data_IF_629282162844
#
_entry.id   IF_629282162844
#
_cell.length_a   1.000
_cell.length_b   1.000
_cell.length_c   1.000
_cell.angle_alpha   90.00
_cell.angle_beta   90.00
_cell.angle_gamma   90.00
#
_symmetry.space_group_name_H-M   'P 1'
#
loop_
_entity.id
_entity.type
_entity.pdbx_description
1 polymer ?
#
# COMPACT_ATOMS: atom_id res chain seq x y z
N UNK A 1 6.09 -55.50 -7.52
CA UNK A 1 6.43 -54.49 -9.29
C UNK A 1 5.09 -53.22 -9.36
N UNK A 2 3.85 -54.06 -9.22
CA UNK A 2 3.07 -52.80 -10.02
C UNK A 2 2.94 -51.82 -8.60
N UNK A 3 3.11 -51.59 -7.47
CA UNK A 3 3.19 -50.91 -6.69
C UNK A 3 3.55 -49.89 -6.29
N UNK A 4 5.35 -50.32 -6.86
CA UNK A 4 6.88 -49.66 -6.70
C UNK A 4 7.19 -48.43 -7.99
N UNK A 5 6.67 -48.99 -9.02
CA UNK A 5 6.41 -48.33 -10.41
C UNK A 5 5.59 -47.05 -9.96
N UNK A 6 4.15 -47.01 -9.45
CA UNK A 6 3.12 -46.26 -9.40
C UNK A 6 4.04 -44.88 -8.32
N UNK A 7 5.11 -45.88 -7.07
CA UNK A 7 5.58 -45.23 -6.07
C UNK A 7 6.66 -44.07 -6.92
N UNK A 8 7.33 -44.47 -7.85
CA UNK A 8 8.49 -44.17 -8.85
C UNK A 8 7.49 -42.79 -9.73
N UNK A 9 6.68 -42.85 -10.19
CA UNK A 9 5.82 -41.87 -11.29
C UNK A 9 5.31 -40.95 -10.54
N UNK A 10 5.15 -41.20 -9.23
CA UNK A 10 4.58 -39.74 -8.32
C UNK A 10 6.13 -38.74 -7.66
N UNK A 11 6.86 -39.89 -7.88
CA UNK A 11 7.87 -38.88 -7.39
C UNK A 11 9.01 -38.06 -8.42
N UNK A 12 8.54 -38.45 -10.01
CA UNK A 12 9.02 -37.82 -11.38
C UNK A 12 8.31 -37.06 -11.47
N UNK A 13 7.19 -37.32 -11.34
CA UNK A 13 6.16 -35.94 -11.05
C UNK A 13 6.00 -34.56 -10.43
N UNK A 14 7.01 -34.74 -9.50
CA UNK A 14 7.50 -34.14 -8.52
C UNK A 14 8.72 -33.06 -8.45
N UNK A 15 9.41 -33.39 -9.58
CA UNK A 15 10.40 -32.70 -10.77
C UNK A 15 9.52 -31.14 -11.66
N UNK A 16 8.71 -30.49 -10.99
CA UNK A 16 8.98 -29.35 -11.46
C UNK A 16 10.34 -28.54 -11.42
N UNK A 17 10.65 -28.63 -12.99
CA UNK A 17 11.44 -27.62 -13.52
C UNK A 17 10.52 -26.62 -13.05
N UNK A 18 11.31 -25.79 -12.47
CA UNK A 18 10.30 -24.02 -12.15
C UNK A 18 11.12 -23.30 -13.33
N UNK A 19 10.69 -23.35 -14.55
CA UNK A 19 10.68 -22.07 -15.88
C UNK A 19 10.15 -21.52 -15.00
N UNK A 20 10.76 -20.02 -14.94
CA UNK A 20 10.37 -18.99 -14.48
C UNK A 20 8.66 -18.74 -15.07
N UNK A 21 7.59 -18.31 -14.45
CA UNK A 21 6.50 -18.28 -15.11
C UNK A 21 6.51 -17.01 -16.48
N UNK A 22 5.95 -16.91 -17.17
CA UNK A 22 5.42 -15.92 -18.38
C UNK A 22 4.59 -14.63 -17.34
N UNK A 23 5.25 -13.31 -17.48
CA UNK A 23 4.59 -12.33 -16.71
C UNK A 23 2.99 -12.16 -17.45
N UNK A 24 2.36 -11.40 -16.84
CA UNK A 24 0.60 -11.62 -17.02
C UNK A 24 0.80 -10.38 -17.98
N UNK A 25 0.03 -10.92 -18.89
CA UNK A 25 -0.56 -9.40 -19.72
C UNK A 25 -2.36 -8.99 -19.38
N UNK A 26 -3.02 -10.40 -18.79
CA UNK A 26 -4.26 -9.77 -18.23
C UNK A 26 -4.05 -9.08 -16.74
N UNK A 27 -4.10 -7.86 -16.52
CA UNK A 27 -4.24 -7.37 -15.41
C UNK A 27 -5.30 -7.97 -14.71
N UNK A 28 -6.49 -7.69 -14.76
CA UNK A 28 -7.25 -8.32 -14.10
C UNK A 28 -7.17 -10.27 -13.19
N UNK A 29 -6.47 -10.77 -14.16
CA UNK A 29 -6.03 -12.34 -13.74
C UNK A 29 -4.52 -11.92 -12.51
N UNK A 30 -3.81 -11.06 -12.87
CA UNK A 30 -2.69 -10.74 -12.16
C UNK A 30 -3.12 -10.15 -11.02
N UNK A 31 -4.16 -9.07 -10.55
CA UNK A 31 -5.26 -8.42 -9.40
C UNK A 31 -5.45 -9.61 -9.32
N UNK A 32 -6.60 -10.77 -9.74
CA UNK A 32 -6.78 -12.01 -8.74
C UNK A 32 -6.01 -12.87 -8.27
N UNK A 33 -4.28 -12.96 -9.00
CA UNK A 33 -3.66 -13.91 -7.98
C UNK A 33 -2.94 -12.99 -7.07
N UNK A 34 -3.00 -11.81 -7.11
CA UNK A 34 -2.11 -11.17 -5.87
C UNK A 34 -2.68 -10.80 -4.94
N UNK A 35 -4.73 -10.62 -4.71
CA UNK A 35 -5.21 -11.24 -3.62
C UNK A 35 -5.11 -12.14 -3.12
N UNK A 36 -4.91 -13.27 -3.96
CA UNK A 36 -4.52 -15.27 -3.56
C UNK A 36 -3.46 -15.30 -2.60
N UNK A 37 -2.08 -14.81 -3.33
CA UNK A 37 -1.02 -14.83 -2.72
C UNK A 37 -0.36 -13.87 -1.81
N UNK A 38 -1.19 -13.04 -1.25
CA UNK A 38 -0.82 -11.42 -0.87
C UNK A 38 -0.27 -10.87 -0.90
N UNK A 39 0.25 -10.46 -2.33
CA UNK A 39 1.37 -10.12 -2.83
C UNK A 39 1.14 -8.66 -3.34
N UNK A 40 1.82 -8.07 -3.71
CA UNK A 40 2.27 -6.71 -4.69
C UNK A 40 1.79 -7.07 -5.69
N UNK A 41 2.10 -6.28 -7.30
CA UNK A 41 1.72 -6.31 -8.58
C UNK A 41 3.37 -5.52 -8.60
N UNK A 42 4.35 -6.13 -9.53
CA UNK A 42 4.88 -5.30 -10.52
C UNK A 42 4.61 -5.33 -11.60
N UNK A 43 4.47 -3.82 -11.89
CA UNK A 43 3.88 -3.76 -13.34
C UNK A 43 4.75 -2.75 -14.70
N UNK A 44 4.80 -2.77 -15.78
CA UNK A 44 5.61 -2.16 -16.71
C UNK A 44 4.37 -2.37 -18.13
N UNK A 45 5.35 -1.11 -18.82
CA UNK A 45 4.09 -1.25 -20.18
C UNK A 45 5.15 -1.78 -21.19
N UNK A 46 4.22 -2.45 -21.25
CA UNK A 46 4.69 -3.28 -23.03
C UNK A 46 6.06 -2.93 -23.71
N UNK A 47 6.09 -1.60 -24.49
CA UNK A 47 7.02 -1.27 -25.18
C UNK A 47 8.37 -0.67 -24.36
N UNK A 48 8.14 -0.83 -22.99
CA UNK A 48 9.19 -0.57 -22.19
C UNK A 48 10.12 -1.88 -22.31
N UNK A 49 9.63 -2.83 -22.65
CA UNK A 49 10.57 -4.05 -22.74
C UNK A 49 10.66 -5.01 -23.79
N UNK A 50 10.56 -3.95 -24.92
CA UNK A 50 10.46 -4.20 -26.53
C UNK A 50 12.47 -4.10 -26.51
N UNK A 51 13.06 -3.35 -25.37
CA UNK A 51 14.45 -3.07 -25.34
C UNK A 51 15.24 -3.77 -23.96
N UNK A 52 16.81 -3.89 -24.08
CA UNK A 52 16.83 -3.87 -22.86
C UNK A 52 17.04 -3.29 -21.55
N UNK A 53 16.12 -3.71 -20.29
CA UNK A 53 15.80 -2.82 -19.07
C UNK A 53 16.40 -3.13 -18.38
N UNK A 54 17.79 -2.26 -17.72
CA UNK A 54 19.22 -3.20 -17.50
C UNK A 54 18.66 -2.34 -15.54
N UNK A 55 18.63 -3.55 -14.64
CA UNK A 55 18.35 -3.00 -12.93
C UNK A 55 19.92 -3.68 -12.23
N UNK A 56 19.78 -2.98 -11.42
CA UNK A 56 20.80 -3.03 -10.38
C UNK A 56 20.41 -4.46 -9.54
N UNK A 57 21.03 -5.47 -8.91
CA UNK A 57 21.03 -5.78 -7.90
C UNK A 57 22.40 -5.96 -7.17
N UNK A 58 22.02 -6.70 -5.99
CA UNK A 58 22.90 -5.91 -4.45
C UNK A 58 22.78 -7.86 -3.78
N UNK A 59 24.26 -8.37 -4.22
CA UNK A 59 24.20 -9.57 -3.79
C UNK A 59 24.39 -9.45 -1.95
N UNK A 60 24.57 -10.35 -1.50
CA UNK A 60 24.93 -10.84 -0.06
C UNK A 60 25.99 -10.22 0.85
N UNK A 61 27.19 -10.00 -0.26
CA UNK A 61 28.26 -9.11 0.04
C UNK A 61 28.46 -7.74 -0.26
N UNK A 62 27.61 -7.07 -0.64
CA UNK A 62 27.29 -5.64 -0.98
C UNK A 62 27.87 -5.50 -2.60
N UNK A 63 28.23 -6.51 -3.27
CA UNK A 63 28.58 -6.96 -4.95
C UNK A 63 27.11 -6.24 -5.78
N UNK A 64 27.14 -5.06 -6.69
CA UNK A 64 26.38 -5.02 -7.28
C UNK A 64 26.31 -5.58 -8.54
N UNK A 65 25.57 -6.30 -9.35
CA UNK A 65 25.34 -6.82 -10.32
C UNK A 65 24.96 -5.77 -11.31
N UNK A 66 24.77 -5.91 -12.51
CA UNK A 66 23.85 -5.13 -13.55
C UNK A 66 23.54 -6.01 -14.57
N UNK A 67 21.77 -6.63 -14.41
CA UNK A 67 21.43 -7.76 -15.32
C UNK A 67 20.27 -7.30 -16.12
N UNK A 68 19.80 -7.44 -17.05
CA UNK A 68 18.73 -7.18 -18.04
C UNK A 68 17.44 -7.95 -17.58
N UNK A 69 16.56 -6.94 -17.31
CA UNK A 69 15.33 -7.12 -16.52
C UNK A 69 14.75 -8.91 -17.25
N UNK A 70 14.61 -8.68 -18.37
CA UNK A 70 13.65 -9.16 -19.79
C UNK A 70 14.64 -10.78 -20.02
N UNK A 71 15.69 -10.88 -20.14
CA UNK A 71 16.52 -11.81 -20.70
C UNK A 71 17.40 -12.65 -19.50
N UNK A 72 16.71 -12.65 -18.17
CA UNK A 72 17.15 -13.45 -17.37
C UNK A 72 16.83 -14.21 -16.48
N UNK A 73 16.84 -15.59 -16.48
CA UNK A 73 15.13 -16.42 -15.27
C UNK A 73 15.19 -16.13 -14.19
N UNK A 74 16.44 -16.11 -13.33
CA UNK A 74 16.82 -15.72 -11.66
C UNK A 74 15.95 -14.83 -11.95
N UNK A 75 16.43 -13.67 -12.07
CA UNK A 75 15.36 -12.08 -11.79
C UNK A 75 14.35 -12.63 -12.18
N UNK A 76 13.74 -13.28 -13.10
CA UNK A 76 12.39 -13.33 -13.34
C UNK A 76 11.76 -14.04 -12.03
N UNK A 77 12.40 -15.50 -11.40
CA UNK A 77 12.28 -16.37 -10.42
C UNK A 77 12.06 -15.24 -9.09
N UNK A 78 13.03 -14.60 -9.57
CA UNK A 78 13.24 -13.58 -7.81
C UNK A 78 11.99 -12.51 -8.14
N UNK A 79 11.39 -12.15 -9.16
CA UNK A 79 10.41 -11.14 -9.47
C UNK A 79 9.18 -11.95 -9.00
N UNK A 80 8.86 -13.21 -8.92
CA UNK A 80 7.75 -14.27 -8.77
C UNK A 80 7.63 -14.60 -7.51
N UNK A 81 8.81 -14.37 -6.98
CA UNK A 81 9.13 -14.56 -5.58
C UNK A 81 8.17 -13.85 -4.23
N UNK A 82 8.51 -12.34 -5.05
CA UNK A 82 8.27 -11.52 -4.53
C UNK A 82 6.89 -10.37 -4.71
N UNK A 83 6.74 -10.59 -6.06
CA UNK A 83 5.74 -9.78 -6.52
C UNK A 83 4.70 -10.79 -7.61
N UNK A 84 3.89 -10.24 -7.95
CA UNK A 84 3.10 -11.17 -9.18
C UNK A 84 3.35 -9.82 -10.31
N UNK A 85 4.06 -10.33 -11.77
CA UNK A 85 4.20 -9.53 -12.36
C UNK A 85 3.57 -9.60 -13.58
N UNK A 86 3.84 -8.25 -14.27
CA UNK A 86 2.62 -7.49 -15.20
C UNK A 86 2.95 -6.84 -16.33
N UNK A 87 2.73 -7.51 -17.26
CA UNK A 87 2.92 -6.34 -18.49
C UNK A 87 1.42 -5.45 -19.32
N UNK A 88 1.40 -4.92 -18.87
CA UNK A 88 0.61 -3.61 -19.30
C UNK A 88 0.23 -3.04 -20.82
N UNK A 89 -0.29 -3.94 -21.56
CA UNK A 89 -0.52 -3.54 -22.85
C UNK A 89 -0.81 -1.91 -23.35
N UNK A 90 0.02 -1.32 -24.58
CA UNK A 90 -0.02 0.47 -24.52
C UNK A 90 -1.58 0.82 -25.36
N UNK A 91 -2.59 -0.47 -25.88
CA UNK A 91 -3.57 -0.53 -26.00
C UNK A 91 -4.30 -0.03 -24.54
N UNK A 92 -4.22 -0.15 -23.74
CA UNK A 92 -5.07 0.38 -22.37
C UNK A 92 -5.25 1.45 -21.77
N UNK A 93 -3.39 2.11 -22.26
CA UNK A 93 -3.01 3.40 -21.83
C UNK A 93 -4.04 4.17 -21.34
N UNK A 94 -4.48 4.72 -22.45
CA UNK A 94 -5.84 5.56 -22.47
C UNK A 94 -6.78 5.49 -21.51
N UNK A 95 -7.27 4.38 -21.48
CA UNK A 95 -8.15 3.80 -20.12
C UNK A 95 -7.47 4.29 -18.85
N UNK A 96 -6.52 3.55 -18.49
CA UNK A 96 -5.49 3.44 -17.53
C UNK A 96 -5.24 5.36 -16.95
N UNK A 97 -4.88 6.21 -17.61
CA UNK A 97 -4.73 7.97 -17.62
C UNK A 97 -5.89 8.00 -17.47
N UNK A 98 -7.00 7.82 -18.04
CA UNK A 98 -8.16 8.78 -18.08
C UNK A 98 -8.55 8.32 -16.98
N UNK A 99 -8.64 7.27 -15.90
CA UNK A 99 -9.40 7.05 -14.66
C UNK A 99 -8.44 7.52 -13.84
N UNK A 100 -6.80 7.74 -13.82
CA UNK A 100 -6.04 8.24 -12.27
C UNK A 100 -6.20 9.83 -12.87
N UNK A 101 -6.49 10.54 -14.31
CA UNK A 101 -6.48 12.17 -13.75
C UNK A 101 -7.57 12.66 -13.43
N UNK A 102 -9.20 11.49 -13.15
CA UNK A 102 -9.57 12.46 -12.27
C UNK A 102 -9.64 12.97 -11.05
N UNK A 103 -8.68 12.03 -10.39
CA UNK A 103 -8.52 12.58 -8.56
C UNK A 103 -7.06 12.24 -8.20
N UNK A 104 -5.94 11.55 -9.84
CA UNK A 104 -4.90 11.08 -8.87
C UNK A 104 -3.27 12.23 -9.19
N UNK A 105 -2.92 12.53 -8.26
CA UNK A 105 -1.63 13.74 -8.14
C UNK A 105 -0.98 13.86 -10.11
N UNK A 106 -0.35 14.62 -9.94
CA UNK A 106 0.69 14.65 -11.37
C UNK A 106 1.62 13.83 -11.31
N UNK A 107 2.19 14.06 -9.75
CA UNK A 107 3.22 12.94 -9.90
C UNK A 107 2.81 10.96 -10.26
N UNK A 108 1.94 10.77 -9.50
CA UNK A 108 0.85 9.84 -10.10
C UNK A 108 0.83 9.44 -11.51
N UNK A 109 0.53 10.48 -12.65
CA UNK A 109 0.29 10.57 -13.93
C UNK A 109 1.61 10.53 -14.28
N UNK A 110 2.78 11.03 -13.72
CA UNK A 110 4.13 11.01 -14.20
C UNK A 110 4.56 9.54 -14.17
N UNK A 111 3.57 9.15 -13.00
CA UNK A 111 5.03 7.55 -12.68
C UNK A 111 3.98 6.43 -13.60
N UNK A 112 3.06 6.56 -13.74
CA UNK A 112 1.83 6.21 -14.24
C UNK A 112 2.57 5.70 -16.16
N UNK A 113 2.58 7.30 -16.59
CA UNK A 113 3.05 7.41 -18.08
C UNK A 113 4.79 6.69 -18.13
N UNK A 114 5.79 7.27 -17.40
CA UNK A 114 6.76 6.54 -17.76
C UNK A 114 7.12 5.33 -18.06
N UNK A 115 8.83 5.07 -18.02
CA UNK A 115 8.63 3.60 -18.52
C UNK A 115 9.62 2.68 -16.99
N UNK A 116 9.39 3.45 -15.88
CA UNK A 116 9.81 2.78 -14.69
C UNK A 116 9.24 2.02 -14.05
N UNK A 117 9.67 1.24 -13.47
CA UNK A 117 8.56 -0.29 -12.72
C UNK A 117 7.83 0.40 -11.80
N UNK A 118 6.45 0.30 -12.37
CA UNK A 118 5.64 0.13 -10.93
C UNK A 118 5.06 -1.00 -10.15
N UNK A 119 5.02 -0.40 -8.77
CA UNK A 119 4.69 -1.33 -7.53
C UNK A 119 3.29 -0.83 -7.51
N UNK A 120 2.40 -1.93 -7.99
CA UNK A 120 0.32 -1.62 -7.59
C UNK A 120 0.38 -2.72 -6.39
N UNK A 121 -0.57 -2.21 -5.97
CA UNK A 121 -1.73 -3.33 -5.01
C UNK A 121 -2.94 -3.84 -5.93
N UNK A 122 -3.18 -4.84 -5.17
CA UNK A 122 -4.48 -5.73 -6.02
C UNK A 122 -5.05 -5.27 -6.03
N UNK A 123 -5.41 -3.68 -6.26
CA UNK A 123 -6.75 -2.54 -6.62
C UNK A 123 -6.22 -1.59 -8.21
N UNK A 124 -5.02 -2.28 -8.03
CA UNK A 124 -4.18 -1.42 -9.08
C UNK A 124 -3.93 0.03 -8.89
N UNK A 125 -3.70 0.70 -7.67
CA UNK A 125 -2.85 2.09 -7.33
C UNK A 125 -1.55 1.76 -6.96
N UNK A 126 -0.88 2.75 -7.73
CA UNK A 126 0.66 2.43 -8.10
C UNK A 126 0.80 3.20 -6.32
N UNK A 127 2.33 2.49 -5.75
CA UNK A 127 2.31 3.01 -4.42
C UNK A 127 4.30 4.01 -4.76
N UNK A 128 4.78 3.39 -5.28
CA UNK A 128 5.96 3.76 -5.67
C UNK A 128 6.15 5.10 -6.60
N UNK A 129 5.44 6.17 -6.02
CA UNK A 129 4.92 7.44 -6.97
C UNK A 129 6.42 8.64 -6.73
N UNK A 130 7.05 8.41 -5.91
CA UNK A 130 8.43 9.39 -5.51
C UNK A 130 8.98 9.20 -6.64
N UNK A 131 9.57 9.89 -7.60
CA UNK A 131 10.80 9.83 -8.37
C UNK A 131 11.95 9.73 -7.92
N UNK A 132 12.48 8.45 -7.99
CA UNK A 132 14.16 8.07 -7.67
C UNK A 132 14.64 9.09 -8.92
N UNK A 133 16.14 9.66 -8.35
CA UNK A 133 16.94 10.44 -9.04
C UNK A 133 17.96 9.16 -9.61
N UNK A 134 17.93 8.44 -10.24
CA UNK A 134 18.40 7.55 -10.57
C UNK A 134 18.09 7.02 -12.15
N UNK A 135 19.80 6.40 -12.69
CA UNK A 135 19.71 6.50 -13.99
C UNK A 135 19.13 5.16 -14.15
N UNK A 136 19.48 4.14 -13.11
CA UNK A 136 19.21 2.80 -13.16
C UNK A 136 17.84 2.02 -12.12
N UNK A 137 16.90 1.77 -12.10
CA UNK A 137 16.53 0.83 -10.92
C UNK A 137 16.91 -0.29 -10.36
N UNK A 138 16.70 0.25 -8.96
CA UNK A 138 17.30 -1.11 -8.01
C UNK A 138 16.41 -2.19 -7.72
N UNK A 139 16.87 -3.15 -8.15
CA UNK A 139 15.57 -4.32 -8.23
C UNK A 139 15.23 -4.75 -6.82
N UNK A 140 16.84 -5.02 -5.92
CA UNK A 140 16.94 -5.07 -4.26
C UNK A 140 16.28 -4.00 -3.91
N UNK A 141 16.48 -2.96 -3.90
CA UNK A 141 16.03 -2.08 -3.03
C UNK A 141 14.62 -1.81 -3.26
N UNK A 142 14.07 -2.52 -4.07
CA UNK A 142 12.31 -2.16 -4.77
C UNK A 142 11.82 -3.13 -3.66
N UNK A 143 12.38 -4.63 -4.26
CA UNK A 143 12.10 -5.70 -3.01
C UNK A 143 11.78 -5.50 -1.37
N UNK A 144 13.38 -4.82 -1.14
CA UNK A 144 12.97 -4.73 0.14
C UNK A 144 12.16 -3.76 0.39
N UNK A 145 11.76 -2.82 -0.12
CA UNK A 145 10.59 -1.95 0.30
C UNK A 145 9.14 -2.18 -0.06
N UNK A 146 9.24 -2.67 -1.24
CA UNK A 146 7.79 -2.72 -1.52
C UNK A 146 7.39 -4.31 -1.49
N UNK A 147 7.67 -5.37 -1.39
CA UNK A 147 7.50 -6.93 -1.32
C UNK A 147 6.50 -6.61 0.18
N UNK A 148 5.21 -5.83 0.00
CA UNK A 148 4.84 -6.13 1.01
C UNK A 148 3.94 -7.52 1.16
N UNK A 149 3.93 -7.66 2.62
CA UNK A 149 2.94 -8.53 2.41
C UNK A 149 1.43 -8.46 3.03
N UNK A 150 0.48 -8.58 2.31
CA UNK A 150 -1.05 -7.73 1.85
C UNK A 150 -1.80 -8.72 3.09
N UNK A 151 -1.73 -9.73 3.98
CA UNK A 151 -2.48 -10.77 4.49
C UNK A 151 -3.01 -9.99 5.08
N UNK A 152 -2.66 -8.83 5.79
CA UNK A 152 -3.57 -7.76 6.84
C UNK A 152 -4.28 -7.21 6.18
N UNK A 153 -4.67 -6.91 4.73
CA UNK A 153 -5.26 -6.35 4.32
C UNK A 153 -6.12 -7.03 3.34
N UNK A 154 -6.08 -8.36 3.26
CA UNK A 154 -6.54 -8.96 2.56
C UNK A 154 -7.94 -8.91 2.16
N UNK A 155 -8.93 -8.82 3.63
CA UNK A 155 -10.31 -8.66 3.68
C UNK A 155 -10.92 -7.72 2.96
N UNK A 156 -10.04 -6.36 3.53
CA UNK A 156 -10.68 -4.93 2.54
C UNK A 156 -10.40 -4.90 0.98
N UNK A 157 -9.28 -5.54 0.56
CA UNK A 157 -8.36 -5.20 -1.07
C UNK A 157 -9.69 -6.16 -1.42
N UNK A 158 -10.10 -6.99 -0.91
CA UNK A 158 -11.23 -8.08 -1.61
C UNK A 158 -12.28 -7.64 -2.08
N UNK A 159 -12.88 -7.08 -0.66
CA UNK A 159 -13.81 -6.20 -0.28
C UNK A 159 -14.28 -5.14 -1.10
N UNK A 160 -13.24 -3.92 -1.31
CA UNK A 160 -13.47 -2.77 -2.71
C UNK A 160 -12.54 -3.40 -4.17
N UNK A 161 -12.46 -5.00 -4.25
CA UNK A 161 -12.25 -5.53 -5.42
C UNK A 161 -13.36 -5.39 -6.23
N UNK A 162 -14.02 -6.74 -5.07
CA UNK A 162 -16.03 -6.60 -5.25
C UNK A 162 -16.86 -5.64 -5.37
N UNK A 163 -17.20 -4.30 -5.12
CA UNK A 163 -17.88 -3.38 -4.94
C UNK A 163 -16.83 -2.04 -4.56
N UNK A 164 -16.80 -1.26 -5.51
CA UNK A 164 -16.59 0.51 -5.14
C UNK A 164 -17.80 1.26 -4.61
N UNK A 165 -17.31 1.46 -3.12
CA UNK A 165 -18.00 2.30 -2.50
C UNK A 165 -17.62 3.05 -1.52
N UNK A 166 -18.68 4.02 -0.56
CA UNK A 166 -18.11 4.45 0.18
C UNK A 166 -17.40 3.67 1.41
N UNK A 167 -18.07 2.60 2.07
CA UNK A 167 -17.65 1.68 3.09
C UNK A 167 -16.50 1.09 2.62
N UNK A 168 -16.61 0.51 0.93
CA UNK A 168 -15.13 -0.33 1.10
C UNK A 168 -14.32 0.46 0.48
N UNK A 169 -13.70 1.58 -0.12
CA UNK A 169 -12.90 2.34 0.11
C UNK A 169 -12.34 3.25 0.96
N UNK A 170 -13.25 3.40 1.98
CA UNK A 170 -13.01 4.00 3.32
C UNK A 170 -12.67 2.76 4.14
N UNK A 171 -12.78 1.61 4.25
CA UNK A 171 -12.66 0.36 5.17
C UNK A 171 -10.95 -0.02 4.29
N UNK A 172 -10.52 0.06 3.63
CA UNK A 172 -9.52 -0.19 2.35
C UNK A 172 -8.41 1.22 2.90
N UNK A 173 -8.97 2.34 2.56
CA UNK A 173 -7.89 3.27 3.38
C UNK A 173 -7.44 3.50 4.87
N UNK A 174 -8.25 3.06 5.68
CA UNK A 174 -8.21 2.67 6.83
C UNK A 174 -7.62 1.91 7.41
N UNK A 175 -7.83 1.04 6.85
CA UNK A 175 -7.02 -0.56 6.84
C UNK A 175 -5.26 -0.33 6.51
N UNK A 176 -4.86 0.26 5.23
CA UNK A 176 -3.79 0.42 4.78
C UNK A 176 -3.33 1.76 5.80
N UNK A 177 -4.20 2.57 6.34
CA UNK A 177 -3.65 3.65 7.02
C UNK A 177 -2.75 2.80 8.65
N UNK A 178 -3.47 1.98 9.07
CA UNK A 178 -3.21 1.03 10.30
C UNK A 178 -1.89 -0.15 9.85
N UNK A 179 -1.83 -0.32 8.79
CA UNK A 179 -0.98 -1.34 7.84
C UNK A 179 0.29 0.04 8.22
N UNK A 180 0.63 0.90 7.51
CA UNK A 180 1.64 1.72 7.56
C UNK A 180 2.10 2.06 8.76
N UNK A 181 1.81 1.66 10.15
CA UNK A 181 2.54 1.60 11.89
C UNK A 181 3.42 0.67 11.24
N UNK A 182 3.18 -0.82 10.79
CA UNK A 182 3.74 -1.47 10.84
C UNK A 182 5.18 -1.77 9.80
N UNK A 183 5.15 -0.96 9.16
CA UNK A 183 5.97 -1.03 7.73
C UNK A 183 7.06 -0.38 8.24
N UNK A 184 8.39 -0.12 7.60
CA UNK A 184 9.60 0.33 7.46
C UNK A 184 9.55 2.26 7.22
N UNK A 185 10.13 2.86 8.12
CA UNK A 185 9.72 4.09 8.35
C UNK A 185 9.76 5.10 6.93
N UNK A 186 10.56 4.60 5.73
CA UNK A 186 11.00 5.35 4.74
C UNK A 186 10.04 4.78 3.67
N UNK A 187 9.09 3.94 3.53
CA UNK A 187 7.97 3.42 3.00
C UNK A 187 6.60 3.61 3.46
N UNK A 188 6.63 4.53 4.63
CA UNK A 188 4.73 5.13 5.61
C UNK A 188 4.77 6.02 4.59
N UNK A 189 5.54 7.41 3.70
CA UNK A 189 4.99 8.01 3.11
C UNK A 189 4.48 7.78 1.65
N UNK A 190 4.91 6.67 1.53
CA UNK A 190 4.18 6.05 -0.01
C UNK A 190 2.95 5.55 0.31
N UNK A 191 2.53 4.81 1.68
CA UNK A 191 1.94 4.30 2.12
C UNK A 191 0.54 5.02 2.31
N UNK A 192 1.19 6.06 3.11
CA UNK A 192 0.27 7.40 3.28
C UNK A 192 -0.59 8.30 2.05
N UNK A 193 0.10 8.34 0.77
CA UNK A 193 -0.52 8.35 -0.13
C UNK A 193 -1.13 7.59 -0.75
N UNK A 194 -0.81 6.27 -1.18
CA UNK A 194 -1.99 5.23 -1.17
C UNK A 194 -3.22 5.10 -0.16
N UNK A 195 -3.21 5.68 1.03
CA UNK A 195 -4.10 5.95 2.01
C UNK A 195 -5.30 7.04 1.52
N UNK A 196 -4.74 8.30 0.56
CA UNK A 196 -5.50 9.32 0.27
C UNK A 196 -6.04 8.77 -0.90
N UNK A 197 -5.61 8.23 -1.63
CA UNK A 197 -6.45 7.69 -3.03
C UNK A 197 -7.94 7.08 -2.44
N UNK A 198 -7.87 6.65 -1.60
CA UNK A 198 -8.98 5.24 -1.20
C UNK A 198 -9.90 6.29 -0.39
N UNK A 199 -8.84 7.26 0.34
CA UNK A 199 -10.03 8.26 1.08
C UNK A 199 -11.08 9.44 0.21
N UNK A 200 -10.06 9.54 -1.08
CA UNK A 200 -10.44 10.66 -1.76
C UNK A 200 -12.14 9.53 -2.38
N UNK A 201 -11.23 8.71 -3.24
CA UNK A 201 -12.74 8.30 -3.85
C UNK A 201 -14.01 7.84 -2.64
N UNK A 202 -13.29 7.78 -1.43
CA UNK A 202 -14.66 7.16 -0.78
C UNK A 202 -15.41 8.48 -0.46
N UNK A 203 -14.91 9.80 -0.49
CA UNK A 203 -15.51 11.35 -0.61
C UNK A 203 -15.92 11.35 -1.54
N UNK A 204 -15.58 10.78 -2.71
CA UNK A 204 -16.25 11.29 -4.31
C UNK A 204 -17.87 10.25 -3.81
N UNK A 205 -17.57 8.70 -3.56
CA UNK A 205 -19.01 8.26 -3.61
C UNK A 205 -19.55 8.38 -2.31
N UNK A 206 -19.12 9.34 -1.07
CA UNK A 206 -20.27 9.90 -0.64
C UNK A 206 -20.88 10.99 -1.15
N UNK A 207 -20.52 11.91 -1.69
CA UNK A 207 -21.37 12.69 -2.34
C UNK A 207 -22.49 11.99 -3.33
N UNK A 208 -22.40 11.15 -3.91
CA UNK A 208 -23.22 10.52 -4.82
C UNK A 208 -24.20 9.60 -3.82
N UNK A 209 -24.00 9.07 -2.62
CA UNK A 209 -24.62 8.18 -1.76
C UNK A 209 -25.68 8.63 -0.83
N UNK A 210 -26.35 7.96 -0.70
CA UNK A 210 -27.66 8.75 0.41
C UNK A 210 -27.40 8.01 1.65
N UNK A 211 -26.04 7.78 2.12
CA UNK A 211 -25.52 7.58 3.51
C UNK A 211 -26.04 8.72 4.49
N UNK A 212 -26.57 8.16 5.63
CA UNK A 212 -27.15 9.23 6.87
C UNK A 212 -25.63 9.65 7.46
N UNK A 213 -25.86 11.00 7.78
CA UNK A 213 -24.99 11.79 8.48
C UNK A 213 -23.29 11.67 7.93
N UNK A 214 -23.46 12.67 6.30
CA UNK A 214 -22.13 12.68 5.82
C UNK A 214 -21.35 13.42 6.30
N UNK A 215 -21.91 14.18 7.40
CA UNK A 215 -20.93 15.09 8.29
C UNK A 215 -20.36 14.74 8.89
N UNK A 216 -20.80 13.06 9.50
CA UNK A 216 -19.79 12.83 11.07
C UNK A 216 -18.98 11.76 10.25
N UNK A 217 -19.20 11.48 8.87
CA UNK A 217 -18.13 10.85 8.05
C UNK A 217 -17.14 11.67 7.55
N UNK A 218 -17.64 12.68 6.53
CA UNK A 218 -16.57 13.99 6.55
C UNK A 218 -15.39 14.19 7.62
N UNK A 219 -16.17 14.48 8.28
CA UNK A 219 -15.23 14.54 10.24
C UNK A 219 -14.34 13.61 10.73
N UNK A 220 -14.88 12.13 10.18
CA UNK A 220 -13.63 10.96 10.77
C UNK A 220 -12.94 11.42 9.54
N UNK A 221 -12.70 11.74 8.10
CA UNK A 221 -11.95 11.76 7.16
C UNK A 221 -11.03 12.45 7.98
N UNK A 222 -11.31 14.26 8.25
CA UNK A 222 -10.73 14.68 8.87
C UNK A 222 -9.72 14.56 9.57
N UNK A 223 -10.38 13.83 10.47
CA UNK A 223 -9.53 13.48 11.88
C UNK A 223 -8.44 12.52 11.44
N UNK A 224 -8.77 11.13 10.62
CA UNK A 224 -7.65 10.47 10.22
C UNK A 224 -6.32 11.02 9.24
N UNK A 225 -6.77 12.03 8.47
CA UNK A 225 -5.73 13.29 8.45
C UNK A 225 -5.16 13.59 9.55
N UNK A 226 -5.31 13.72 10.59
CA UNK A 226 -4.50 13.99 11.78
C UNK A 226 -3.49 13.00 12.21
N UNK A 227 -4.46 11.75 12.13
CA UNK A 227 -3.52 10.28 12.29
C UNK A 227 -2.43 9.88 11.69
N UNK A 228 -2.27 10.30 10.54
CA UNK A 228 -1.18 10.43 9.25
C UNK A 228 -0.23 11.25 9.61
N UNK A 229 -0.20 12.67 10.46
CA UNK A 229 0.38 13.19 10.74
C UNK A 229 1.27 12.77 11.68
N UNK A 230 0.65 11.91 12.47
CA UNK A 230 0.81 10.74 13.55
C UNK A 230 2.30 9.99 13.52
N UNK A 231 1.68 9.30 12.73
CA UNK A 231 2.46 8.36 12.06
C UNK A 231 3.35 8.85 11.21
N UNK A 232 3.35 10.13 10.33
CA UNK A 232 4.62 10.34 9.44
C UNK A 232 5.66 11.47 10.82
N UNK A 233 5.49 10.79 12.29
CA UNK A 233 6.18 11.56 13.20
C UNK A 233 5.80 13.26 13.16
N UNK A 234 4.66 14.21 12.78
CA UNK A 234 4.47 14.96 12.92
C UNK A 234 3.40 15.74 14.27
N UNK A 235 3.68 15.48 15.62
CA UNK A 235 3.11 15.68 16.31
C UNK A 235 2.72 16.97 16.73
N UNK A 236 3.45 18.53 16.19
CA UNK A 236 2.98 19.67 16.11
C UNK A 236 2.21 19.98 15.10
N UNK A 237 1.97 19.82 13.63
CA UNK A 237 1.14 19.71 12.73
C UNK A 237 -0.66 19.23 13.38
N UNK A 238 -0.58 17.52 13.70
CA UNK A 238 -1.27 17.25 14.59
C UNK A 238 -2.01 18.09 15.64
N UNK A 239 -1.14 18.22 16.33
CA UNK A 239 -1.78 19.39 17.61
C UNK A 239 -2.15 20.51 17.00
N UNK A 240 -1.73 21.36 16.18
CA UNK A 240 -2.45 22.69 15.48
C UNK A 240 -3.88 22.06 14.65
N UNK A 241 -4.21 20.85 14.21
CA UNK A 241 -5.10 20.70 13.46
C UNK A 241 -6.42 20.35 14.65
N UNK A 242 -5.64 19.93 15.45
CA UNK A 242 -6.93 19.55 16.93
C UNK A 242 -7.39 20.38 17.71
N UNK A 243 -6.38 21.86 17.66
CA UNK A 243 -6.77 22.63 18.29
C UNK A 243 -8.02 23.54 17.65
N UNK A 244 -8.31 23.33 16.26
CA UNK A 244 -9.14 24.18 15.57
C UNK A 244 -9.96 23.34 15.86
N UNK A 245 -10.60 22.27 15.99
CA UNK A 245 -11.56 21.34 16.48
C UNK A 245 -12.74 22.11 17.56
N UNK A 246 -14.01 22.70 17.35
CA UNK A 246 -14.74 22.86 18.25
C UNK A 246 -14.94 21.33 19.02
N UNK A 247 -14.92 21.38 19.92
CA UNK A 247 -15.47 19.90 20.87
C UNK A 247 -17.06 20.00 20.60
N UNK A 248 -17.73 20.72 20.99
CA UNK A 248 -19.41 20.99 20.71
C UNK A 248 -19.70 20.03 19.29
N UNK A 249 -18.73 20.37 18.89
CA UNK A 249 -19.40 19.72 17.00
C UNK A 249 -19.08 18.52 16.30
N UNK A 250 -18.51 17.61 17.56
CA UNK A 250 -17.65 16.18 17.49
C UNK A 250 -18.62 15.40 17.03
N UNK A 251 -19.41 14.95 16.12
CA UNK A 251 -20.18 13.81 15.91
C UNK A 251 -19.64 12.71 17.43
N UNK A 252 -20.64 12.03 17.79
CA UNK A 252 -20.59 11.36 18.96
C UNK A 252 -20.25 9.62 18.56
N UNK A 253 -19.95 9.55 16.95
CA UNK A 253 -19.35 8.56 16.47
C UNK A 253 -17.95 8.31 16.36
N UNK A 254 -17.08 9.76 16.50
CA UNK A 254 -15.91 10.01 16.05
C UNK A 254 -15.25 10.51 17.47
N UNK A 255 -16.05 10.66 18.60
CA UNK A 255 -15.07 11.59 19.94
C UNK A 255 -14.30 10.19 20.68
N UNK A 256 -14.13 8.87 20.02
CA UNK A 256 -13.21 8.29 20.58
C UNK A 256 -12.25 8.51 19.64
N UNK A 257 -12.35 8.49 18.39
CA UNK A 257 -11.24 9.04 17.82
C UNK A 257 -10.17 10.30 18.04
N UNK A 258 -11.10 11.52 18.32
CA UNK A 258 -11.16 12.67 18.87
C UNK A 258 -10.02 12.30 20.05
N UNK A 259 -10.25 11.50 21.06
CA UNK A 259 -9.58 11.34 21.98
C UNK A 259 -8.45 10.87 21.97
N UNK A 260 -8.53 9.59 21.11
CA UNK A 260 -7.30 8.63 20.62
C UNK A 260 -6.15 9.37 20.02
N UNK A 261 -6.88 10.78 19.14
CA UNK A 261 -5.78 11.19 18.38
C UNK A 261 -4.87 12.71 18.95
N UNK A 262 -5.90 13.15 19.90
CA UNK A 262 -5.22 14.17 21.25
C UNK A 262 -4.28 13.37 22.58
N UNK A 263 -4.82 12.30 22.80
CA UNK A 263 -3.51 11.19 23.84
C UNK A 263 -2.22 11.17 22.93
N UNK A 264 -2.36 10.58 21.79
CA UNK A 264 -1.27 9.83 21.10
C UNK A 264 -0.36 11.55 20.84
N UNK A 265 -0.83 12.45 20.20
CA UNK A 265 -0.26 14.00 19.80
C UNK A 265 0.19 14.38 21.22
N UNK A 266 -0.04 14.01 22.70
CA UNK A 266 0.52 14.88 23.91
C UNK A 266 1.34 13.79 24.04
N UNK A 267 1.35 12.26 24.16
CA UNK A 267 2.55 11.26 23.93
C UNK A 267 3.84 11.34 23.45
N UNK A 268 3.58 11.80 22.23
CA UNK A 268 4.39 12.29 21.02
C UNK A 268 5.51 13.59 21.69
N UNK A 269 4.28 14.58 22.23
CA UNK A 269 4.61 15.54 22.53
C UNK A 269 5.52 15.37 24.00
N UNK A 270 5.53 14.82 24.67
CA UNK A 270 6.18 14.15 25.96
C UNK A 270 5.69 15.06 26.82
N UNK A 271 3.98 15.20 26.80
CA UNK A 271 3.37 16.25 27.97
C UNK A 271 2.27 14.63 28.28
N UNK A 272 3.07 14.95 29.16
CA UNK A 272 2.53 13.18 30.29
C UNK A 272 1.01 13.24 30.70
N UNK A 273 0.80 14.81 31.60
CA UNK A 273 0.21 15.67 32.16
C UNK A 273 -1.76 15.58 31.57
N UNK A 274 -0.96 15.99 30.37
CA UNK A 274 -2.51 16.27 28.95
C UNK A 274 -2.29 15.10 28.94
N UNK A 275 -1.16 14.04 28.37
CA UNK A 275 -2.31 12.62 27.91
C UNK A 275 -2.93 12.05 28.67
N UNK A 276 -2.64 12.36 30.11
CA UNK A 276 -3.46 11.89 31.33
C UNK A 276 -4.85 11.84 31.18
N UNK A 277 -5.35 13.39 30.61
CA UNK A 277 -6.88 13.55 30.52
C UNK A 277 -7.21 12.88 29.55
N UNK A 278 -6.66 12.28 28.37
CA UNK A 278 -7.33 11.06 27.46
C UNK A 278 -7.41 9.66 27.76
N UNK A 279 -6.79 9.34 28.79
CA UNK A 279 -5.64 7.65 28.53
C UNK A 279 -7.49 6.89 28.98
N UNK A 280 -7.62 7.45 30.38
CA UNK A 280 -9.42 6.72 30.75
C UNK A 280 -10.43 6.59 29.53
N UNK A 281 -10.21 7.54 28.75
CA UNK A 281 -11.78 7.45 27.55
C UNK A 281 -10.89 6.37 26.50
N UNK A 282 -9.89 5.83 26.56
CA UNK A 282 -9.56 5.28 25.06
C UNK A 282 -9.76 3.43 25.83
N UNK A 283 -9.98 2.70 24.61
CA UNK A 283 -9.79 1.59 24.55
C UNK A 283 -8.73 0.60 24.61
N UNK A 284 -8.14 -0.57 24.83
CA UNK A 284 -6.67 -1.29 25.42
C UNK A 284 -6.01 -1.38 23.54
N UNK A 285 -6.99 -1.31 22.57
CA UNK A 285 -6.87 -1.06 21.44
C UNK A 285 -6.38 0.18 20.74
N UNK A 286 -6.80 0.76 21.26
CA UNK A 286 -6.40 2.97 20.89
C UNK A 286 -4.87 2.91 21.72
N UNK A 287 -4.97 2.55 23.12
CA UNK A 287 -3.53 2.75 23.77
C UNK A 287 -2.64 2.58 22.94
N UNK A 288 -2.62 0.51 22.55
CA UNK A 288 -1.40 -0.51 22.09
C UNK A 288 -1.22 0.46 20.83
N UNK A 289 -2.36 0.84 19.73
CA UNK A 289 -1.51 1.25 18.92
C UNK A 289 -1.18 2.67 18.96
N UNK A 290 -1.58 3.74 19.65
CA UNK A 290 -1.19 4.86 20.38
C UNK A 290 0.45 4.70 20.95
N UNK A 291 1.15 3.78 21.57
CA UNK A 291 2.06 2.85 21.89
C UNK A 291 3.35 2.60 20.64
N UNK A 292 2.49 2.02 19.75
CA UNK A 292 3.06 1.43 18.13
C UNK A 292 3.40 2.75 17.35
N UNK A 293 2.27 3.80 17.80
CA UNK A 293 2.88 4.87 16.64
C UNK A 293 3.98 5.51 17.40
N UNK A 294 3.89 5.75 18.75
CA UNK A 294 5.33 6.56 19.88
C UNK A 294 6.60 5.96 19.64
N UNK A 295 6.66 4.25 19.78
CA UNK A 295 8.00 3.66 19.60
C UNK A 295 8.20 3.71 18.57
N UNK A 296 7.82 3.92 17.20
CA UNK A 296 8.06 3.86 15.88
C UNK A 296 8.89 5.30 15.61
N UNK A 297 8.60 5.93 16.69
CA UNK A 297 8.92 7.38 16.09
C UNK A 297 10.25 8.06 17.31
N UNK A 298 10.41 7.20 17.71
CA UNK A 298 12.33 6.83 18.17
C UNK A 298 13.26 6.27 17.99
N UNK A 299 12.67 5.58 16.33
CA UNK A 299 14.12 4.73 15.87
C UNK A 299 14.16 5.62 14.76
#
# INVERSE_FOLDING_TARGET
MKKTILIFLIAFSSITICNAQEWFTSFDVAKRLALVQDKMLLVMWQNTLDYPYPVTLKGEKGVSIVVDLNENDEVNSLIWQHFVPVILLESNYDEFYNKAKKNRSTWYLDKLKDDSIKIMDANGNILNVEPEDVQMENLTLLIKKYALNTSFLKHELNNYSKEQNVTTAFNLGSKYLDYSIYVQKNVRSEIIRLVDIYFNEAKEYLEESTINNKLGFLQRLDFLDIEKALILNNPGKARRLLKKIDVAEIDSTNLSLYNFLNYTTFKLLKKEDDAALFKDKLSTVDLKKAELIVDSSGS
#
